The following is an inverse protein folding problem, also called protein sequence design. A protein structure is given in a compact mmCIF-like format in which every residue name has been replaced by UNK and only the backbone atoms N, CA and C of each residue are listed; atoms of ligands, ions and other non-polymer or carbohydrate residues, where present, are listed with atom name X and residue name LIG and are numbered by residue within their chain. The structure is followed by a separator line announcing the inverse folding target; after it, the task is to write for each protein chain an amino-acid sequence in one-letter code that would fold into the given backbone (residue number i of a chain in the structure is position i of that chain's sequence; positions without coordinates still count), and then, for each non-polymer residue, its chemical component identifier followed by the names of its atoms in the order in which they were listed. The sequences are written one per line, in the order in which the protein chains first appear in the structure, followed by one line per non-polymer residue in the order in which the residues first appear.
data_IF_009210427333
#
_entry.id   IF_009210427333
#
_cell.length_a   1.000
_cell.length_b   1.000
_cell.length_c   1.000
_cell.angle_alpha   90.00
_cell.angle_beta   90.00
_cell.angle_gamma   90.00
#
_symmetry.space_group_name_H-M   'P 1'
#
loop_
_entity.id
_entity.type
_entity.pdbx_description
1 polymer ?
#
# COMPACT_ATOMS: atom_id res chain seq x y z
N UNK A 1 16.17 -2.50 -14.86
CA UNK A 1 15.53 -2.52 -13.61
C UNK A 1 15.52 -3.28 -12.49
N UNK A 2 15.67 -4.26 -12.66
CA UNK A 2 15.90 -5.08 -11.43
C UNK A 2 17.38 -4.81 -10.95
N UNK A 3 18.36 -4.67 -11.39
CA UNK A 3 20.02 -4.86 -11.55
C UNK A 3 20.12 -3.33 -10.87
N UNK A 4 19.38 -2.25 -11.61
CA UNK A 4 19.37 -0.85 -10.40
C UNK A 4 19.26 -0.73 -9.17
N UNK A 5 17.96 -1.52 -8.74
CA UNK A 5 17.65 -2.14 -7.43
C UNK A 5 18.01 -2.75 -6.44
N UNK A 6 18.90 -3.77 -6.82
CA UNK A 6 20.16 -4.36 -6.70
C UNK A 6 21.34 -3.32 -6.29
N UNK A 7 21.68 -2.55 -7.15
CA UNK A 7 22.62 -1.85 -7.07
C UNK A 7 22.21 -0.86 -5.76
N UNK A 8 21.32 -0.33 -5.51
CA UNK A 8 20.96 0.41 -4.74
C UNK A 8 20.94 0.02 -3.13
N UNK A 9 20.68 -1.58 -3.36
CA UNK A 9 20.28 -1.87 -1.92
C UNK A 9 22.07 -1.86 -1.38
N UNK A 10 23.14 -2.43 -2.45
CA UNK A 10 23.81 -3.01 -2.61
C UNK A 10 24.79 -1.12 -1.84
N UNK A 11 24.12 -0.22 -2.35
CA UNK A 11 25.15 1.25 -2.13
C UNK A 11 24.39 1.24 -0.77
N UNK A 12 23.17 0.95 -0.30
CA UNK A 12 23.17 0.89 1.36
C UNK A 12 23.71 0.57 2.16
N UNK A 13 23.92 -1.11 1.84
CA UNK A 13 24.62 -1.79 2.62
C UNK A 13 26.38 -1.42 2.90
N UNK A 14 27.15 -1.12 1.77
CA UNK A 14 27.89 -0.12 2.17
C UNK A 14 28.51 0.82 2.86
N UNK A 15 27.65 1.74 2.59
CA UNK A 15 27.39 2.96 2.94
C UNK A 15 27.01 2.92 4.73
N UNK A 16 26.39 2.02 5.26
CA UNK A 16 26.15 1.45 6.72
C UNK A 16 27.89 0.88 7.04
N UNK A 17 28.58 -0.41 6.41
CA UNK A 17 29.27 -0.57 6.60
C UNK A 17 30.88 0.52 6.86
N UNK A 18 31.05 1.42 5.77
CA UNK A 18 31.58 2.66 6.05
C UNK A 18 31.73 3.59 7.04
N UNK A 19 30.35 3.70 7.59
CA UNK A 19 30.50 4.50 8.82
C UNK A 19 31.17 4.22 9.92
N UNK A 20 32.06 5.30 10.20
CA UNK A 20 33.20 4.28 11.50
C UNK A 20 32.99 5.36 12.72
N UNK A 21 32.12 6.71 12.79
CA UNK A 21 32.20 7.83 13.61
C UNK A 21 30.37 7.59 14.34
N UNK A 22 30.83 7.57 15.40
CA UNK A 22 29.59 7.04 16.45
C UNK A 22 28.66 8.29 15.92
N UNK A 23 28.55 9.24 16.03
CA UNK A 23 27.27 10.05 15.48
C UNK A 23 27.09 10.00 13.99
N UNK A 24 27.76 9.87 13.43
CA UNK A 24 27.50 9.46 11.75
C UNK A 24 26.57 8.41 11.65
N UNK A 25 26.60 7.22 12.42
CA UNK A 25 25.74 6.12 12.68
C UNK A 25 24.30 6.70 13.36
N UNK A 26 24.31 7.21 13.86
CA UNK A 26 23.34 7.66 14.94
C UNK A 26 22.34 8.75 14.06
N UNK A 27 23.20 9.96 13.56
CA UNK A 27 22.54 10.26 12.22
C UNK A 27 22.03 9.58 11.25
N UNK A 28 22.24 8.63 10.85
CA UNK A 28 21.72 7.62 9.81
C UNK A 28 20.41 6.31 10.19
N UNK A 29 20.66 6.66 12.31
CA UNK A 29 19.64 5.39 12.09
C UNK A 29 18.64 6.41 12.93
N UNK A 30 18.67 7.62 13.27
CA UNK A 30 17.19 8.51 13.36
C UNK A 30 16.72 8.43 11.58
N UNK A 31 17.15 8.62 10.83
CA UNK A 31 16.70 8.89 9.15
C UNK A 31 16.03 7.74 9.08
N UNK A 32 16.19 6.34 9.21
CA UNK A 32 15.91 4.86 9.29
C UNK A 32 14.96 4.85 9.86
N UNK A 33 14.99 5.39 11.24
CA UNK A 33 13.74 5.36 11.98
C UNK A 33 12.67 6.00 11.77
N UNK A 34 12.91 7.16 11.13
CA UNK A 34 11.87 7.99 10.56
C UNK A 34 11.25 7.62 9.52
N UNK A 35 11.68 7.02 8.42
CA UNK A 35 11.50 6.11 7.11
C UNK A 35 10.70 5.04 7.65
N UNK A 36 11.28 4.38 8.67
CA UNK A 36 9.87 3.24 9.35
C UNK A 36 8.82 3.71 10.16
N UNK A 37 8.64 5.02 10.39
CA UNK A 37 7.54 5.11 11.23
C UNK A 37 6.71 5.61 10.01
N UNK A 38 6.97 6.26 9.12
CA UNK A 38 6.26 6.79 7.85
C UNK A 38 5.77 6.20 7.17
N UNK A 39 6.43 4.61 6.76
CA UNK A 39 6.11 3.53 6.31
C UNK A 39 5.08 2.55 6.81
N UNK A 40 4.87 2.44 8.29
CA UNK A 40 4.35 1.54 9.27
C UNK A 40 2.70 3.14 9.09
N UNK A 41 3.00 3.92 8.78
CA UNK A 41 2.06 4.74 9.22
C UNK A 41 0.96 4.96 7.96
N UNK A 42 1.79 4.88 7.30
CA UNK A 42 0.92 4.80 5.83
C UNK A 42 0.95 3.86 5.02
N UNK A 43 1.13 2.63 5.39
CA UNK A 43 0.83 1.36 5.46
C UNK A 43 -0.50 0.86 6.16
N UNK A 44 -0.77 1.47 7.31
CA UNK A 44 -1.94 1.30 7.84
C UNK A 44 -3.37 2.60 7.73
N UNK A 45 -2.73 3.30 7.41
CA UNK A 45 -3.82 4.25 6.38
C UNK A 45 -4.11 3.58 5.27
N UNK A 46 -3.30 3.06 4.22
CA UNK A 46 -3.79 2.42 3.10
C UNK A 46 -4.72 1.35 3.54
N UNK A 47 -4.22 0.29 4.33
CA UNK A 47 -4.91 -0.80 4.55
C UNK A 47 -6.58 -0.37 5.16
N UNK A 48 -6.64 0.56 6.22
CA UNK A 48 -7.82 1.16 6.69
C UNK A 48 -8.71 1.80 5.53
N UNK A 49 -8.27 2.17 4.51
CA UNK A 49 -8.88 2.88 3.86
C UNK A 49 -9.58 1.61 3.03
N UNK A 50 -8.77 0.93 2.19
CA UNK A 50 -9.01 -0.44 1.94
C UNK A 50 -10.02 -1.27 2.58
N UNK A 51 -10.12 -1.36 3.57
CA UNK A 51 -11.08 -1.79 4.83
C UNK A 51 -12.59 -1.24 4.60
N UNK A 52 -12.30 -0.06 4.45
CA UNK A 52 -14.20 0.79 4.47
C UNK A 52 -14.14 0.75 3.07
N UNK A 53 -13.23 0.74 1.99
CA UNK A 53 -14.07 0.42 0.62
C UNK A 53 -14.46 -1.18 0.25
N UNK A 54 -13.76 -1.83 1.42
CA UNK A 54 -14.28 -3.72 1.30
C UNK A 54 -15.55 -3.82 1.70
N UNK A 55 -16.23 -2.77 2.67
CA UNK A 55 -17.39 -2.49 2.82
C UNK A 55 -18.64 -2.41 1.73
N UNK A 56 -18.48 -1.24 1.06
CA UNK A 56 -18.98 -1.15 -0.03
C UNK A 56 -20.51 -1.99 -0.35
N UNK A 57 -19.61 -3.36 -0.87
CA UNK A 57 -20.68 -4.13 -1.74
C UNK A 57 -22.02 -4.67 -0.69
N UNK A 58 -21.43 -4.28 1.09
CA UNK A 58 -22.38 -4.62 1.61
C UNK A 58 -23.68 -2.92 1.79
N UNK A 59 -23.47 -2.33 1.72
CA UNK A 59 -24.35 -1.26 1.55
C UNK A 59 -25.43 -1.63 1.39
N UNK A 60 -25.96 -2.03 0.37
CA UNK A 60 -27.27 -2.44 -0.29
C UNK A 60 -28.03 -2.89 0.50
N UNK A 61 -27.32 -3.78 1.16
CA UNK A 61 -28.17 -5.04 1.83
C UNK A 61 -28.30 -4.36 3.57
N UNK A 62 -27.69 -3.59 3.99
CA UNK A 62 -27.77 -2.87 5.39
C UNK A 62 -28.76 -1.88 5.09
N UNK A 63 -28.83 -1.48 3.69
CA UNK A 63 -30.05 -0.32 3.66
C UNK A 63 -31.56 -1.19 3.61
N UNK A 64 -31.34 -2.60 2.67
CA UNK A 64 -32.72 -2.85 2.91
C UNK A 64 -33.32 -2.86 4.15
N UNK A 65 -32.03 -3.66 5.01
CA UNK A 65 -32.88 -4.10 6.59
C UNK A 65 -33.40 -2.41 7.24
N UNK A 66 -32.53 -1.30 7.14
CA UNK A 66 -32.99 -0.13 7.44
C UNK A 66 -34.29 0.53 6.76
N UNK A 67 -34.34 0.50 5.57
CA UNK A 67 -35.38 1.21 4.53
C UNK A 67 -35.73 0.00 3.53
N UNK A 68 -36.60 -0.91 3.80
CA UNK A 68 -36.91 -1.71 2.31
C UNK A 68 -37.47 -0.47 1.34
N UNK A 69 -37.35 -1.31 0.30
CA UNK A 69 -38.60 -0.68 -0.90
C UNK A 69 -38.66 -2.28 -1.81
N UNK A 70 -39.58 -1.38 -2.39
CA UNK A 70 -40.92 -2.50 -3.75
C UNK A 70 -39.96 -3.31 -4.09
N UNK A 71 -38.32 -2.67 -4.85
CA UNK A 71 -37.91 -3.20 -5.74
C UNK A 71 -36.39 -3.18 -4.99
N UNK A 72 -35.85 -4.44 -5.42
CA UNK A 72 -34.27 -4.74 -5.37
C UNK A 72 -33.07 -3.66 -5.95
N UNK A 73 -32.62 -3.65 -4.61
CA UNK A 73 -31.38 -2.36 -4.90
C UNK A 73 -30.19 -3.02 -5.81
N UNK A 74 -29.35 -2.19 -6.94
CA UNK A 74 -28.49 -2.34 -7.63
C UNK A 74 -27.53 -2.96 -6.59
N UNK A 75 -26.90 -4.05 -7.15
CA UNK A 75 -25.44 -4.69 -6.54
C UNK A 75 -24.30 -3.50 -6.75
N UNK A 76 -23.45 -2.96 -5.76
CA UNK A 76 -22.63 -2.66 -5.65
C UNK A 76 -21.15 -3.76 -5.92
N UNK A 77 -20.49 -3.51 -7.03
CA UNK A 77 -18.61 -4.09 -7.38
C UNK A 77 -17.72 -2.82 -6.92
N UNK A 78 -17.04 -3.90 -6.51
CA UNK A 78 -15.97 -2.92 -6.28
C UNK A 78 -15.31 -1.92 -7.22
N UNK A 79 -14.81 -2.03 -8.33
CA UNK A 79 -14.65 -1.30 -9.48
C UNK A 79 -15.64 -1.85 -10.64
N UNK A 80 -15.36 -0.46 -11.69
CA UNK A 80 -16.20 -0.69 -12.71
C UNK A 80 -15.42 -1.37 -13.45
N UNK A 81 -15.68 -2.61 -13.90
CA UNK A 81 -15.10 -3.05 -15.38
C UNK A 81 -15.63 -4.02 -16.08
N UNK A 82 -15.67 -3.90 -17.60
CA UNK A 82 -16.34 -5.12 -18.36
C UNK A 82 -15.87 -6.24 -18.51
N UNK A 83 -16.22 -7.20 -17.81
CA UNK A 83 -15.72 -8.34 -17.80
C UNK A 83 -16.43 -9.70 -19.15
N UNK A 84 -16.94 -9.02 -20.26
CA UNK A 84 -17.41 -9.49 -21.45
C UNK A 84 -18.08 -11.00 -20.86
N UNK A 85 -18.86 -11.27 -20.03
CA UNK A 85 -20.06 -12.19 -18.96
C UNK A 85 -20.88 -11.26 -18.63
N UNK A 86 -21.84 -12.13 -18.20
CA UNK A 86 -22.80 -11.92 -17.15
C UNK A 86 -22.60 -11.15 -15.94
N UNK A 87 -22.43 -10.11 -15.68
CA UNK A 87 -22.12 -9.97 -14.28
C UNK A 87 -22.92 -10.47 -13.23
N UNK A 88 -24.25 -10.35 -13.50
CA UNK A 88 -25.41 -10.36 -12.05
C UNK A 88 -25.31 -11.53 -11.79
N UNK A 89 -25.09 -13.07 -12.96
CA UNK A 89 -25.00 -14.22 -12.60
C UNK A 89 -23.95 -14.49 -11.58
N UNK A 90 -23.00 -14.04 -12.39
CA UNK A 90 -21.10 -14.32 -11.61
C UNK A 90 -20.68 -13.03 -10.86
N UNK A 91 -21.90 -12.58 -10.21
CA UNK A 91 -21.27 -11.75 -8.83
C UNK A 91 -20.87 -11.78 -8.24
N UNK A 92 -20.67 -13.19 -7.41
CA UNK A 92 -20.14 -13.57 -6.01
C UNK A 92 -18.55 -14.36 -6.34
N UNK A 93 -18.37 -14.51 -7.57
CA UNK A 93 -16.99 -14.83 -8.25
C UNK A 93 -15.99 -13.66 -8.76
N UNK A 94 -17.13 -12.69 -8.82
CA UNK A 94 -16.42 -11.41 -9.62
C UNK A 94 -15.65 -10.69 -8.77
N UNK A 95 -16.88 -10.59 -7.37
CA UNK A 95 -16.77 -9.87 -6.00
C UNK A 95 -15.32 -10.56 -5.92
N UNK A 96 -15.35 -11.35 -5.20
CA UNK A 96 -14.00 -12.73 -4.52
C UNK A 96 -12.89 -12.21 -6.01
N UNK A 97 -13.33 -12.36 -6.58
CA UNK A 97 -11.98 -11.72 -7.90
C UNK A 97 -12.10 -10.21 -7.37
N UNK A 98 -12.44 -9.55 -7.34
CA UNK A 98 -12.15 -8.02 -6.86
C UNK A 98 -11.82 -7.91 -5.55
N UNK A 99 -11.96 -8.70 -4.57
CA UNK A 99 -11.32 -8.48 -3.61
C UNK A 99 -9.62 -8.56 -3.53
N UNK A 100 -9.87 -10.07 -4.24
CA UNK A 100 -7.93 -10.56 -4.25
C UNK A 100 -7.38 -9.20 -5.13
N UNK A 101 -7.72 -8.94 -5.99
CA UNK A 101 -7.41 -8.16 -7.10
C UNK A 101 -6.87 -7.00 -6.55
N UNK A 102 -7.82 -5.69 -5.80
CA UNK A 102 -7.67 -4.77 -4.71
C UNK A 102 -6.24 -5.14 -4.24
N UNK A 103 -6.69 -5.92 -3.30
CA UNK A 103 -5.74 -6.44 -2.24
C UNK A 103 -4.28 -6.45 -2.99
N UNK A 104 -3.82 -7.05 -3.77
CA UNK A 104 -2.93 -7.11 -4.24
C UNK A 104 -2.62 -6.06 -5.15
N UNK A 105 -3.17 -5.25 -5.98
CA UNK A 105 -2.35 -4.01 -6.27
C UNK A 105 -2.45 -3.22 -4.84
N UNK A 106 -2.61 -3.60 -3.84
CA UNK A 106 -2.99 -2.18 -2.83
C UNK A 106 -0.92 -2.45 -1.91
N UNK A 107 -1.27 -3.92 -2.05
CA UNK A 107 0.01 -4.31 -1.42
C UNK A 107 1.22 -4.02 -2.14
N UNK A 108 0.92 -4.12 -3.74
CA UNK A 108 2.20 -3.66 -4.55
C UNK A 108 2.35 -1.79 -4.25
N UNK A 109 0.98 -1.21 -4.66
CA UNK A 109 1.72 0.29 -3.93
C UNK A 109 2.04 0.69 -3.22
N UNK A 110 2.02 0.13 -1.95
CA UNK A 110 2.49 0.35 -0.69
C UNK A 110 3.67 -0.40 -0.27
N UNK A 111 4.31 -1.64 -1.08
CA UNK A 111 5.08 -1.81 -1.02
C UNK A 111 6.42 -1.09 -2.06
N UNK A 112 5.98 -0.28 -3.35
CA UNK A 112 6.99 0.58 -3.92
C UNK A 112 7.10 1.72 -3.33
N UNK A 113 6.24 2.57 -2.66
CA UNK A 113 5.84 3.77 -2.29
C UNK A 113 7.09 3.60 -0.89
N UNK A 114 6.61 2.61 -0.09
CA UNK A 114 7.99 2.48 0.78
C UNK A 114 9.38 2.62 0.65
N UNK A 115 9.41 1.60 -0.65
CA UNK A 115 11.00 1.36 -0.73
C UNK A 115 11.20 2.47 -1.18
N UNK A 116 10.56 3.39 -1.88
CA UNK A 116 10.81 4.92 -2.21
C UNK A 116 11.41 6.16 -1.21
N UNK A 117 10.32 5.79 -0.31
CA UNK A 117 10.31 6.20 0.88
C UNK A 117 11.49 5.97 2.29
N UNK A 118 11.84 4.65 1.68
CA UNK A 118 13.42 4.40 2.47
C UNK A 118 14.41 5.06 1.79
N UNK A 119 14.54 4.68 0.34
CA UNK A 119 15.56 5.15 -0.17
C UNK A 119 15.83 6.72 -0.25
N UNK A 120 14.47 7.67 -0.71
CA UNK A 120 14.74 8.77 0.23
C UNK A 120 15.38 9.34 1.28
N UNK A 121 15.01 8.40 2.48
CA UNK A 121 15.10 9.21 3.81
C UNK A 121 16.67 8.43 4.01
N UNK A 122 17.62 7.77 3.02
CA UNK A 122 18.58 7.30 3.32
C UNK A 122 19.30 8.22 2.31
N UNK A 123 19.12 8.70 1.50
CA UNK A 123 20.26 9.68 0.77
C UNK A 123 19.76 10.91 1.76
N UNK A 124 18.89 11.16 2.06
CA UNK A 124 18.62 12.30 3.28
C UNK A 124 19.61 11.97 4.58
N UNK A 125 19.45 11.01 4.80
CA UNK A 125 20.59 10.83 6.33
C UNK A 125 22.17 11.13 5.51
N UNK A 126 22.27 10.39 4.63
CA UNK A 126 24.21 10.50 4.12
C UNK A 126 24.03 11.71 3.81
N UNK A 127 23.62 12.68 3.37
CA UNK A 127 23.87 14.45 2.90
C UNK A 127 23.54 14.69 4.27
N UNK A 128 23.22 14.61 5.11
CA UNK A 128 22.99 15.12 6.49
C UNK A 128 24.96 14.76 7.07
N UNK A 129 25.24 13.91 7.10
CA UNK A 129 26.36 13.37 7.14
C UNK A 129 27.23 13.68 6.74
N UNK A 130 27.52 14.15 5.41
CA UNK A 130 28.27 14.89 4.83
C UNK A 130 28.47 16.39 4.58
N UNK A 131 27.58 16.73 5.55
CA UNK A 131 27.51 18.43 5.80
C UNK A 131 27.99 18.70 6.95
#
# INVERSE_FOLDING_TARGET
MEDRLKDLFVSIERDWESLNLECDVKVLHQWSERARRLNIYYARIMFGVSLIYFSTPAVPKILDLLRPMNESRPRIFLYQTEFFIDQDKYYVQLLFHSYLAVTIGIGYIVFFDNLFATLINHACGMFEILM
#
